data_IF_090277828283
#
_entry.id   IF_090277828283
#
_cell.length_a   1.000
_cell.length_b   1.000
_cell.length_c   1.000
_cell.angle_alpha   90.00
_cell.angle_beta   90.00
_cell.angle_gamma   90.00
#
_symmetry.space_group_name_H-M   'P 1'
#
loop_
_entity.id
_entity.type
_entity.pdbx_description
1 polymer ?
#
# COMPACT_ATOMS: atom_id res chain seq x y z
N UNK A 1 -4.82 7.94 10.75
CA UNK A 1 -4.79 6.74 11.29
C UNK A 1 -5.17 6.84 12.70
N UNK A 2 -6.39 6.81 13.23
CA UNK A 2 -6.44 7.06 14.62
C UNK A 2 -5.83 6.46 15.70
N UNK A 3 -5.29 5.16 15.17
CA UNK A 3 -4.51 3.97 16.32
C UNK A 3 -3.35 4.38 16.24
N UNK A 4 -2.06 5.18 15.50
CA UNK A 4 -0.83 5.13 15.45
C UNK A 4 -0.04 6.34 16.48
N UNK A 5 0.81 5.42 17.36
CA UNK A 5 1.34 6.53 18.11
C UNK A 5 2.34 8.15 17.44
N UNK A 6 2.34 9.06 18.06
CA UNK A 6 3.05 9.90 17.42
C UNK A 6 4.51 9.67 17.24
N UNK A 7 5.05 8.97 18.04
CA UNK A 7 6.70 8.96 17.91
C UNK A 7 6.70 7.64 16.80
N UNK A 8 5.67 6.67 16.25
CA UNK A 8 5.61 5.65 15.55
C UNK A 8 5.56 6.37 13.65
N UNK A 9 4.81 7.53 14.30
CA UNK A 9 4.42 8.81 13.24
C UNK A 9 5.76 9.08 12.74
N UNK A 10 6.60 10.23 13.40
CA UNK A 10 7.81 10.36 13.42
C UNK A 10 8.95 9.41 13.08
N UNK A 11 9.12 8.43 13.56
CA UNK A 11 9.60 7.58 13.06
C UNK A 11 9.63 7.46 11.57
N UNK A 12 8.52 6.93 11.03
CA UNK A 12 7.94 6.41 9.98
C UNK A 12 8.50 8.01 8.93
N UNK A 13 8.32 9.15 9.30
CA UNK A 13 8.53 10.26 8.36
C UNK A 13 9.72 10.58 8.25
N UNK A 14 10.41 10.03 9.45
CA UNK A 14 12.12 9.69 9.15
C UNK A 14 12.69 8.85 8.27
N UNK A 15 11.92 7.98 7.69
CA UNK A 15 12.65 6.95 6.61
C UNK A 15 12.17 5.67 7.43
N UNK A 16 11.65 5.29 8.53
CA UNK A 16 11.49 4.01 9.40
C UNK A 16 10.94 3.20 8.64
N UNK A 17 10.79 1.79 9.27
CA UNK A 17 10.15 0.88 8.37
C UNK A 17 9.02 0.51 8.90
N UNK A 18 7.55 0.20 8.55
CA UNK A 18 6.26 0.00 9.27
C UNK A 18 6.45 -1.28 10.13
N UNK A 19 6.06 -1.85 11.30
CA UNK A 19 6.01 -2.77 11.91
C UNK A 19 4.81 -3.44 11.94
N UNK A 20 3.64 -2.88 11.72
CA UNK A 20 2.20 -3.76 11.92
C UNK A 20 1.69 -2.91 10.62
N UNK A 21 0.08 -3.47 10.30
CA UNK A 21 -1.02 -2.76 9.08
C UNK A 21 -1.20 -1.62 9.24
N UNK A 22 -1.35 -0.95 10.41
CA UNK A 22 -1.66 0.37 11.11
C UNK A 22 -0.45 1.35 10.76
N UNK A 23 0.75 0.99 10.76
CA UNK A 23 1.83 1.61 10.34
C UNK A 23 2.21 1.65 9.10
N UNK A 24 2.03 0.26 8.16
CA UNK A 24 1.89 0.28 6.84
C UNK A 24 1.01 0.98 6.16
N UNK A 25 -0.18 1.16 6.44
CA UNK A 25 -0.87 1.66 5.99
C UNK A 25 -0.89 3.76 5.82
N UNK A 26 -0.30 4.06 7.65
CA UNK A 26 0.26 4.88 7.68
C UNK A 26 1.10 5.53 6.59
N UNK A 27 2.22 4.25 6.25
CA UNK A 27 3.08 5.32 5.40
C UNK A 27 2.84 5.56 3.80
N UNK A 28 1.74 4.32 3.52
CA UNK A 28 1.43 4.52 1.86
C UNK A 28 0.38 5.59 2.54
N UNK A 29 -0.29 6.37 3.12
CA UNK A 29 -0.91 7.45 3.32
C UNK A 29 0.26 8.58 2.96
N UNK A 30 0.83 8.63 3.67
CA UNK A 30 2.04 9.88 3.58
C UNK A 30 2.49 10.06 2.59
N UNK A 31 2.66 8.74 1.45
CA UNK A 31 3.14 8.38 0.35
C UNK A 31 2.34 9.25 -0.99
N UNK A 32 1.04 8.79 -0.77
CA UNK A 32 -0.20 9.49 -1.46
C UNK A 32 -0.34 10.88 -0.88
N UNK A 33 -0.57 11.27 -0.05
CA UNK A 33 -0.91 12.94 0.48
C UNK A 33 0.70 13.60 0.09
N UNK A 34 1.80 13.15 0.03
CA UNK A 34 2.99 13.94 -0.51
C UNK A 34 2.39 14.10 -1.98
N UNK A 35 2.07 13.07 -2.91
CA UNK A 35 2.06 13.63 -4.24
C UNK A 35 0.79 13.94 -4.54
N UNK A 36 0.05 14.25 -4.04
CA UNK A 36 -0.96 14.60 -4.19
C UNK A 36 -0.97 16.60 -3.96
N UNK A 37 0.32 16.93 -2.85
CA UNK A 37 0.59 17.88 -2.22
C UNK A 37 1.25 18.38 -2.99
N UNK A 38 2.20 17.81 -3.88
CA UNK A 38 3.12 18.26 -5.00
C UNK A 38 2.19 18.57 -6.18
N UNK A 39 1.18 17.80 -6.96
CA UNK A 39 0.28 18.27 -7.62
C UNK A 39 -0.35 19.42 -7.54
N UNK A 40 -0.91 19.72 -6.12
CA UNK A 40 -2.05 21.36 -6.01
C UNK A 40 -0.75 21.76 -6.01
N UNK A 41 0.89 21.82 -5.80
CA UNK A 41 1.48 23.05 -5.74
C UNK A 41 1.93 23.50 -7.34
N UNK A 42 1.27 22.78 -7.80
CA UNK A 42 1.81 22.89 -9.07
C UNK A 42 0.51 23.27 -9.93
N UNK A 43 -0.47 22.94 -9.55
CA UNK A 43 -1.79 23.50 -10.63
C UNK A 43 -2.61 24.49 -9.36
N UNK A 44 -1.95 24.63 -8.23
CA UNK A 44 -2.70 25.31 -7.49
C UNK A 44 -4.14 24.68 -6.88
N UNK A 45 -4.66 23.48 -7.05
CA UNK A 45 -5.39 22.92 -6.54
C UNK A 45 -5.67 21.23 -6.94
N UNK A 46 -5.62 20.40 -6.15
CA UNK A 46 -5.88 18.88 -6.63
C UNK A 46 -6.85 18.80 -7.55
N UNK A 47 -7.08 17.91 -8.40
CA UNK A 47 -7.90 17.48 -9.67
C UNK A 47 -8.44 16.07 -9.04
N UNK A 48 -9.71 15.59 -9.78
CA UNK A 48 -9.96 14.48 -9.54
C UNK A 48 -9.06 13.35 -10.71
N UNK A 49 -8.28 13.93 -11.88
CA UNK A 49 -7.13 13.25 -12.53
C UNK A 49 -6.19 12.36 -11.66
N UNK A 50 -5.69 13.14 -10.58
CA UNK A 50 -4.77 13.40 -9.30
C UNK A 50 -5.31 12.13 -8.44
N UNK A 51 -6.50 11.98 -8.68
CA UNK A 51 -6.91 11.00 -7.31
C UNK A 51 -7.37 9.52 -8.28
N UNK A 52 -8.17 9.48 -9.29
CA UNK A 52 -7.62 8.78 -10.29
C UNK A 52 -6.54 7.91 -10.41
N UNK A 53 -5.37 8.89 -10.73
CA UNK A 53 -3.97 8.15 -10.85
C UNK A 53 -3.85 7.63 -9.42
N UNK A 54 -3.71 7.99 -8.51
CA UNK A 54 -3.02 7.77 -7.52
C UNK A 54 -4.00 6.60 -6.83
N UNK A 55 -5.10 6.16 -6.96
CA UNK A 55 -6.03 5.17 -6.91
C UNK A 55 -5.60 4.01 -7.74
N UNK A 56 -5.56 4.05 -9.28
CA UNK A 56 -5.17 3.19 -10.23
C UNK A 56 -3.50 2.86 -9.97
N UNK A 57 -2.52 3.69 -9.39
CA UNK A 57 -0.85 3.02 -8.44
C UNK A 57 -1.26 2.27 -7.84
N UNK A 58 -1.80 2.34 -6.99
CA UNK A 58 -2.05 1.61 -5.24
C UNK A 58 -2.52 0.21 -6.34
N UNK A 59 -3.59 0.21 -6.92
CA UNK A 59 -4.33 -0.50 -7.35
C UNK A 59 -3.51 -2.15 -8.22
N UNK A 60 -2.46 -1.14 -9.01
CA UNK A 60 -0.96 -1.94 -9.59
C UNK A 60 -0.36 -2.43 -8.87
N UNK A 61 -0.20 -1.45 -7.74
CA UNK A 61 0.92 -2.02 -6.71
C UNK A 61 0.48 -3.35 -5.98
N UNK A 62 -0.91 -3.62 -5.45
CA UNK A 62 -1.39 -4.64 -5.17
C UNK A 62 -1.31 -5.34 -5.80
N UNK A 63 -1.58 -5.79 -6.91
CA UNK A 63 -1.93 -6.40 -7.85
C UNK A 63 -0.25 -7.68 -7.91
N UNK A 64 0.42 -6.60 -8.09
CA UNK A 64 1.95 -6.82 -8.56
C UNK A 64 1.98 -7.67 -6.92
N UNK A 65 1.82 -6.80 -6.00
CA UNK A 65 2.38 -7.65 -4.45
C UNK A 65 1.81 -8.90 -4.64
N UNK A 66 -0.01 -8.91 -4.79
CA UNK A 66 -0.25 -10.71 -5.03
C UNK A 66 0.33 -11.41 -6.05
N UNK A 67 0.75 -11.09 -7.02
CA UNK A 67 1.38 -11.79 -8.23
C UNK A 67 2.34 -12.13 -8.03
N UNK A 68 3.45 -11.58 -7.71
CA UNK A 68 4.62 -11.85 -7.44
C UNK A 68 5.17 -12.64 -6.26
N UNK A 69 4.70 -12.27 -4.83
CA UNK A 69 5.06 -12.37 -3.44
C UNK A 69 3.85 -13.25 -2.69
N UNK A 70 2.25 -13.02 -2.62
CA UNK A 70 1.58 -13.90 -2.49
C UNK A 70 1.17 -14.85 -3.29
N UNK A 71 1.05 -15.43 -4.75
CA UNK A 71 0.99 -16.37 -5.32
C UNK A 71 1.91 -17.49 -5.16
N UNK A 72 3.36 -16.69 -4.98
CA UNK A 72 4.73 -18.26 -5.00
C UNK A 72 4.27 -18.71 -3.41
N UNK A 73 4.00 -18.28 -2.91
CA UNK A 73 3.63 -18.03 -1.03
C UNK A 73 2.36 -19.19 -1.09
N UNK A 74 1.27 -18.95 -1.69
CA UNK A 74 0.27 -19.74 -1.65
C UNK A 74 0.68 -21.10 -2.14
N UNK A 75 1.20 -21.13 -3.61
CA UNK A 75 1.61 -22.37 -4.40
C UNK A 75 2.69 -23.37 -3.82
N UNK A 76 3.30 -22.88 -2.76
CA UNK A 76 4.45 -23.45 -1.54
C UNK A 76 3.08 -23.77 -0.68
N UNK A 77 2.20 -23.50 0.19
CA UNK A 77 1.35 -23.94 0.85
C UNK A 77 0.45 -24.69 0.66
N UNK A 78 0.38 -24.61 -0.65
CA UNK A 78 -1.12 -25.62 -1.27
C UNK A 78 0.15 -26.91 -1.91
N UNK A 79 1.08 -27.33 -1.63
CA UNK A 79 2.21 -28.37 -1.96
C UNK A 79 2.24 -29.01 -0.44
N UNK A 80 2.51 -27.91 0.60
CA UNK A 80 2.61 -28.55 1.63
C UNK A 80 1.43 -28.97 2.81
N UNK A 81 0.10 -28.55 2.17
CA UNK A 81 -1.11 -28.67 3.20
C UNK A 81 -2.40 -29.21 2.38
N UNK A 82 -2.36 -29.33 0.66
CA UNK A 82 -3.19 -29.89 -0.03
C UNK A 82 -4.01 -28.46 -0.65
N UNK A 83 -4.33 -28.69 -1.76
CA UNK A 83 -5.11 -27.92 -2.21
C UNK A 83 -6.83 -27.64 -1.95
N UNK A 84 -7.52 -27.18 -1.72
CA UNK A 84 -8.73 -26.55 -0.95
C UNK A 84 -9.93 -26.47 -2.33
N UNK A 85 -9.32 -25.94 -3.62
CA UNK A 85 -10.52 -26.10 -5.13
C UNK A 85 -10.19 -27.35 -5.26
N UNK A 86 -11.51 -27.89 -5.92
CA UNK A 86 -11.60 -28.82 -6.28
C UNK A 86 -12.02 -28.85 -8.10
N UNK A 87 -12.06 -27.73 -8.33
CA UNK A 87 -12.56 -26.96 -9.71
C UNK A 87 -11.40 -26.90 -10.62
N UNK A 88 -10.71 -27.29 -11.55
CA UNK A 88 -9.79 -27.24 -12.18
C UNK A 88 -10.45 -26.94 -13.52
#
# INVERSE_FOLDING_TARGET
MPYITQDARARIDAGGAPAHAGELNYAVTRLVDAYLARAAESEGRVRYAHLNEAIGVLECAKLELYRRVAAPYEDRKRTESGDVYSVT
#
